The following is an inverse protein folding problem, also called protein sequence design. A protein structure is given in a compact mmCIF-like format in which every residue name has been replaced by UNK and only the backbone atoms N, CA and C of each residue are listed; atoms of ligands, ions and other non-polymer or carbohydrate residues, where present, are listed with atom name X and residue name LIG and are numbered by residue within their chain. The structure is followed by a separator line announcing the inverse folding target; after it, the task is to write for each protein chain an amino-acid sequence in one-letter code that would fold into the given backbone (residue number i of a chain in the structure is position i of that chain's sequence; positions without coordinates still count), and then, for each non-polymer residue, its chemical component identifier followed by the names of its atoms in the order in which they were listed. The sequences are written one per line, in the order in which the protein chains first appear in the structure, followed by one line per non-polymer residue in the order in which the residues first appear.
data_IF_720452569866
#
_entry.id   IF_720452569866
#
_cell.length_a   1.000
_cell.length_b   1.000
_cell.length_c   1.000
_cell.angle_alpha   90.00
_cell.angle_beta   90.00
_cell.angle_gamma   90.00
#
_symmetry.space_group_name_H-M   'P 1'
#
loop_
_entity.id
_entity.type
_entity.pdbx_description
1 polymer ?
#
# COMPACT_ATOMS: atom_id res chain seq x y z
N UNK A 1 3.30 -16.24 10.18
CA UNK A 1 2.49 -15.60 11.06
C UNK A 1 4.36 -14.97 11.82
N UNK A 2 4.75 -15.93 11.81
CA UNK A 2 6.06 -15.66 13.03
C UNK A 2 7.00 -14.53 12.16
N UNK A 3 7.53 -14.77 11.29
CA UNK A 3 7.95 -13.74 10.87
C UNK A 3 7.70 -12.14 10.42
N UNK A 4 5.92 -12.28 10.28
CA UNK A 4 5.79 -11.23 10.77
C UNK A 4 5.84 -10.37 11.77
N UNK A 5 5.72 -10.92 12.80
CA UNK A 5 5.80 -10.52 14.39
C UNK A 5 7.40 -10.08 14.35
N UNK A 6 8.17 -10.30 13.62
CA UNK A 6 9.70 -10.28 13.92
C UNK A 6 10.28 -8.79 13.40
N UNK A 7 9.79 -8.56 12.31
CA UNK A 7 9.63 -7.29 11.67
C UNK A 7 9.02 -6.62 11.67
N UNK A 8 8.00 -6.25 12.20
CA UNK A 8 6.47 -5.33 12.43
C UNK A 8 6.95 -4.57 13.48
N UNK A 9 6.37 -3.43 13.23
CA UNK A 9 5.73 -2.92 14.77
C UNK A 9 4.62 -3.09 15.46
N UNK A 10 4.43 -3.67 16.31
CA UNK A 10 3.30 -3.90 17.05
C UNK A 10 1.74 -3.61 16.21
N UNK A 11 1.51 -1.93 15.88
CA UNK A 11 0.40 -1.49 15.49
C UNK A 11 0.41 -2.36 14.30
N UNK A 12 1.63 -2.08 13.22
CA UNK A 12 1.38 -3.20 11.94
C UNK A 12 0.95 -4.23 11.90
N UNK A 13 1.98 -5.14 12.61
CA UNK A 13 1.92 -6.34 13.21
C UNK A 13 0.17 -7.11 13.33
N UNK A 14 -0.40 -5.65 14.18
CA UNK A 14 -2.04 -6.40 14.27
C UNK A 14 -2.62 -6.03 13.29
N UNK A 15 -2.75 -4.56 12.10
CA UNK A 15 -3.09 -4.95 11.25
C UNK A 15 -3.03 -5.52 10.36
N UNK A 16 -1.74 -6.12 10.12
CA UNK A 16 -1.46 -7.40 9.53
C UNK A 16 -2.18 -8.73 9.64
N UNK A 17 -2.61 -9.05 10.91
CA UNK A 17 -2.88 -10.30 11.65
C UNK A 17 -4.57 -10.30 11.60
N UNK A 18 -4.86 -8.96 11.49
CA UNK A 18 -6.40 -8.87 10.74
C UNK A 18 -7.02 -8.73 9.82
N UNK A 19 -5.68 -8.68 8.78
CA UNK A 19 -5.81 -8.63 7.27
C UNK A 19 -5.66 -10.35 6.97
N UNK A 20 -4.73 -11.04 7.94
CA UNK A 20 -4.53 -12.29 7.41
C UNK A 20 -5.90 -13.15 7.59
N UNK A 21 -6.65 -12.74 8.94
CA UNK A 21 -7.56 -13.36 9.60
C UNK A 21 -8.29 -13.83 8.07
N UNK A 22 -8.49 -12.01 7.47
CA UNK A 22 -9.55 -12.31 6.39
C UNK A 22 -9.35 -13.50 5.19
N UNK A 23 -8.01 -14.08 4.75
CA UNK A 23 -7.55 -15.03 4.42
C UNK A 23 -8.57 -16.54 4.15
N UNK A 24 -9.30 -16.99 5.33
CA UNK A 24 -10.71 -17.70 5.68
C UNK A 24 -11.85 -17.20 4.82
N UNK A 25 -11.75 -16.20 4.10
CA UNK A 25 -13.11 -16.01 3.18
C UNK A 25 -12.77 -16.36 1.62
N UNK A 26 -12.17 -16.37 1.33
CA UNK A 26 -11.25 -17.11 0.05
C UNK A 26 -10.86 -18.13 -0.22
N UNK A 27 -11.50 -18.56 -1.18
CA UNK A 27 -10.80 -19.92 -2.31
C UNK A 27 -10.35 -19.69 -3.15
N UNK A 28 -9.13 -20.92 -3.25
CA UNK A 28 -8.10 -20.39 -4.33
C UNK A 28 -8.39 -21.48 -5.26
N UNK A 29 -8.45 -21.08 -6.62
CA UNK A 29 -8.42 -21.54 -7.82
C UNK A 29 -7.28 -21.53 -9.00
N UNK A 30 -6.58 -22.46 -8.98
CA UNK A 30 -5.47 -22.10 -10.24
C UNK A 30 -6.40 -21.94 -11.87
N UNK A 31 -5.53 -20.50 -12.25
CA UNK A 31 -6.06 -19.92 -13.55
C UNK A 31 -5.25 -19.71 -14.92
N UNK A 32 -4.01 -20.69 -14.73
CA UNK A 32 -3.03 -20.69 -15.35
C UNK A 32 -2.07 -20.73 -14.43
N UNK A 33 -0.34 -20.53 -15.50
CA UNK A 33 1.01 -20.52 -15.32
C UNK A 33 0.88 -20.16 -14.15
N UNK A 34 0.70 -19.05 -13.79
CA UNK A 34 0.89 -17.31 -13.01
C UNK A 34 -0.18 -16.83 -11.78
N UNK A 35 -0.89 -17.42 -12.81
CA UNK A 35 -2.42 -16.71 -11.98
C UNK A 35 -3.39 -17.63 -11.46
N UNK A 36 -4.33 -16.89 -10.22
CA UNK A 36 -5.16 -17.40 -9.42
C UNK A 36 -6.36 -16.56 -9.11
N UNK A 37 -7.51 -17.40 -9.28
CA UNK A 37 -8.31 -16.80 -9.06
C UNK A 37 -8.74 -17.39 -7.62
N UNK A 38 -9.14 -16.08 -7.15
CA UNK A 38 -9.72 -16.18 -5.66
C UNK A 38 -11.26 -16.20 -5.52
N UNK A 39 -11.71 -16.54 -4.85
CA UNK A 39 -13.06 -16.50 -4.87
C UNK A 39 -13.96 -16.84 -3.80
N UNK A 40 -14.67 -15.75 -3.12
CA UNK A 40 -15.57 -15.43 -1.82
C UNK A 40 -15.97 -17.20 -1.35
N UNK A 41 -15.60 -17.57 -0.33
CA UNK A 41 -16.46 -18.46 0.33
C UNK A 41 -17.64 -17.88 0.95
N UNK A 42 -18.86 -18.66 0.52
CA UNK A 42 -20.10 -17.66 0.93
C UNK A 42 -20.61 -18.09 2.89
N UNK A 43 -19.28 -18.16 3.30
CA UNK A 43 -19.71 -18.77 4.96
C UNK A 43 -19.09 -17.23 5.62
N UNK A 44 -18.11 -16.57 5.37
CA UNK A 44 -17.82 -14.99 5.83
C UNK A 44 -18.06 -13.85 4.86
N UNK A 45 -18.63 -13.38 4.83
CA UNK A 45 -18.83 -12.03 4.03
C UNK A 45 -18.63 -10.86 4.72
N UNK A 46 -17.83 -9.93 4.96
CA UNK A 46 -17.85 -8.79 5.17
C UNK A 46 -18.25 -7.82 4.02
N UNK A 47 -18.95 -6.97 4.42
CA UNK A 47 -19.97 -6.22 3.15
C UNK A 47 -19.04 -5.37 2.18
N UNK A 48 -18.11 -5.79 2.56
CA UNK A 48 -16.42 -5.27 1.53
C UNK A 48 -15.86 -6.54 1.15
N UNK A 49 -15.93 -6.02 -0.28
CA UNK A 49 -15.27 -7.28 -0.83
C UNK A 49 -15.63 -8.83 -1.30
N UNK A 50 -17.08 -9.05 -1.43
CA UNK A 50 -17.46 -9.87 -2.27
C UNK A 50 -17.37 -10.56 -3.81
N UNK A 51 -16.40 -9.80 -4.34
CA UNK A 51 -15.93 -10.06 -5.55
C UNK A 51 -14.97 -11.17 -5.58
N UNK A 52 -15.07 -11.55 -6.72
CA UNK A 52 -13.62 -12.45 -7.04
C UNK A 52 -12.38 -11.66 -7.27
N UNK A 53 -11.07 -11.66 -7.29
CA UNK A 53 -9.64 -11.32 -7.39
C UNK A 53 -8.80 -12.28 -7.42
N UNK A 54 -8.01 -11.24 -8.90
CA UNK A 54 -7.12 -12.16 -9.48
C UNK A 54 -5.81 -12.25 -8.76
N UNK A 55 -4.92 -12.86 -8.53
CA UNK A 55 -3.83 -13.03 -8.18
C UNK A 55 -2.83 -13.22 -9.21
N UNK A 56 -1.87 -12.59 -9.43
CA UNK A 56 -0.33 -13.19 -10.59
C UNK A 56 0.78 -13.66 -9.13
N UNK A 57 1.05 -14.22 -9.53
CA UNK A 57 2.54 -15.08 -8.85
C UNK A 57 3.24 -16.09 -8.74
N UNK A 58 4.83 -15.16 -9.33
CA UNK A 58 5.93 -15.26 -9.88
C UNK A 58 6.88 -15.68 -9.02
N UNK A 59 6.73 -17.05 -8.38
CA UNK A 59 7.49 -17.65 -7.40
C UNK A 59 8.64 -17.60 -7.47
N UNK A 60 9.37 -17.76 -8.62
CA UNK A 60 10.97 -17.62 -8.64
C UNK A 60 11.45 -16.30 -8.59
N UNK A 61 10.65 -15.29 -8.98
CA UNK A 61 10.86 -14.09 -8.69
C UNK A 61 10.55 -13.38 -7.37
N UNK A 62 9.63 -13.84 -6.81
CA UNK A 62 9.35 -13.60 -5.09
C UNK A 62 8.14 -12.49 -5.74
N UNK A 63 7.56 -12.38 -6.95
CA UNK A 63 6.76 -11.28 -7.36
C UNK A 63 5.47 -11.70 -7.24
N UNK A 64 4.53 -10.85 -6.32
CA UNK A 64 2.99 -10.92 -6.26
C UNK A 64 2.14 -10.11 -6.22
N UNK A 65 1.23 -9.87 -7.40
CA UNK A 65 0.20 -8.80 -7.71
C UNK A 65 -1.43 -9.06 -7.35
N UNK A 66 -1.67 -8.45 -6.55
CA UNK A 66 -2.97 -8.57 -6.75
C UNK A 66 -3.84 -7.32 -7.24
N UNK A 67 -4.68 -7.60 -8.06
CA UNK A 67 -6.18 -6.51 -8.87
C UNK A 67 -6.49 -5.48 -7.48
N UNK A 68 -6.48 -6.25 -6.67
CA UNK A 68 -7.30 -4.76 -5.53
C UNK A 68 -6.26 -4.23 -5.06
N UNK A 69 -4.90 -3.88 -5.40
CA UNK A 69 -4.13 -2.95 -5.25
C UNK A 69 -3.84 -2.55 -3.80
N UNK A 70 -4.04 -3.25 -3.32
CA UNK A 70 -3.63 -2.78 -1.43
C UNK A 70 -2.52 -2.63 -1.08
N UNK A 71 -1.78 -3.27 -1.78
CA UNK A 71 -0.17 -3.11 -1.47
C UNK A 71 0.65 -1.69 -2.00
N UNK A 72 -0.17 -1.58 -3.03
CA UNK A 72 0.44 -0.19 -4.32
C UNK A 72 0.02 1.34 -3.17
N UNK A 73 -1.48 1.01 -2.66
CA UNK A 73 -2.23 2.11 -1.84
C UNK A 73 -1.76 2.16 -0.31
N UNK A 74 -1.36 0.57 0.61
CA UNK A 74 -1.46 0.66 1.64
C UNK A 74 -0.19 0.71 2.24
N UNK A 75 1.03 0.18 1.60
CA UNK A 75 1.76 -0.58 1.81
C UNK A 75 2.02 -1.87 2.38
N UNK A 76 0.66 -2.39 2.54
CA UNK A 76 0.77 -3.66 3.70
C UNK A 76 -0.11 -4.99 2.12
N UNK A 77 0.50 -6.27 2.63
CA UNK A 77 0.16 -7.22 1.51
C UNK A 77 -1.52 -7.41 2.14
N UNK A 78 -2.32 -7.58 1.00
CA UNK A 78 -3.58 -8.28 1.27
C UNK A 78 -3.98 -9.66 1.73
N UNK A 79 -4.97 -9.72 2.21
CA UNK A 79 -5.50 -11.43 2.45
C UNK A 79 -5.29 -12.02 1.15
N UNK A 80 -5.34 -11.77 -0.31
CA UNK A 80 -5.51 -12.14 -1.38
C UNK A 80 -4.05 -12.79 -1.60
N UNK A 81 -2.92 -12.09 -1.28
CA UNK A 81 -1.52 -12.10 -1.88
C UNK A 81 -1.41 -13.01 -0.59
N UNK A 82 -1.70 -12.72 0.66
CA UNK A 82 -1.42 -13.66 2.15
C UNK A 82 -1.97 -15.19 1.36
N UNK A 83 -3.50 -15.20 1.17
CA UNK A 83 -3.69 -16.53 0.83
C UNK A 83 -2.82 -17.20 -0.29
N UNK A 84 -2.30 -16.93 -1.12
CA UNK A 84 -1.33 -17.27 -2.43
C UNK A 84 -0.67 -17.88 -1.51
N UNK A 85 0.66 -16.80 -0.82
CA UNK A 85 1.50 -17.60 -0.23
C UNK A 85 1.56 -18.15 0.38
N UNK A 86 0.37 -18.47 1.58
CA UNK A 86 0.51 -19.69 2.41
C UNK A 86 -0.18 -20.82 1.31
N UNK A 87 -0.84 -21.03 0.27
CA UNK A 87 -1.01 -21.76 -0.37
C UNK A 87 0.30 -22.97 -1.19
N UNK A 88 0.96 -21.55 -1.78
CA UNK A 88 2.30 -22.30 -2.44
C UNK A 88 3.32 -22.21 -0.95
N UNK A 89 2.97 -22.43 0.32
CA UNK A 89 3.97 -22.96 1.36
C UNK A 89 5.25 -21.77 2.14
N UNK A 90 4.76 -20.55 1.44
CA UNK A 90 5.99 -19.76 1.36
C UNK A 90 5.94 -18.94 3.26
N UNK A 91 6.83 -19.46 3.89
CA UNK A 91 6.69 -19.07 5.36
C UNK A 91 7.33 -17.88 5.51
N UNK A 92 8.20 -17.14 4.37
CA UNK A 92 8.94 -15.41 5.15
C UNK A 92 7.88 -14.71 4.09
N UNK A 93 7.71 -13.31 4.51
CA UNK A 93 7.23 -12.10 3.54
C UNK A 93 8.60 -12.32 2.82
N UNK A 94 7.97 -11.67 1.80
CA UNK A 94 8.97 -11.40 0.55
C UNK A 94 9.91 -10.04 1.05
N UNK A 95 11.11 -9.83 0.70
CA UNK A 95 11.73 -9.04 1.15
C UNK A 95 11.47 -7.68 0.69
N UNK A 96 10.52 -7.98 -1.02
CA UNK A 96 10.18 -6.55 -1.51
C UNK A 96 8.55 -6.35 -0.87
N UNK A 97 8.06 -6.61 -0.42
CA UNK A 97 6.62 -6.11 0.64
C UNK A 97 6.99 -6.13 2.04
N UNK A 98 8.48 -5.52 2.60
CA UNK A 98 8.57 -5.05 3.72
C UNK A 98 9.17 -3.43 3.74
N UNK A 99 8.64 -2.75 3.83
CA UNK A 99 8.36 -1.24 3.68
C UNK A 99 9.55 -0.92 4.95
N UNK A 100 10.47 -0.58 4.98
CA UNK A 100 11.49 -0.16 6.22
C UNK A 100 10.66 0.72 7.26
N UNK A 101 9.80 1.56 6.55
CA UNK A 101 9.15 2.47 7.61
C UNK A 101 8.09 2.07 8.60
N UNK A 102 7.78 0.32 7.72
CA UNK A 102 6.64 -0.34 8.62
C UNK A 102 7.76 -1.12 9.96
N UNK A 103 8.56 -1.57 9.57
CA UNK A 103 9.92 -2.20 10.26
C UNK A 103 9.83 -1.42 12.20
N UNK A 104 10.60 -2.46 13.15
CA UNK A 104 11.07 -1.91 14.28
C UNK A 104 12.29 -1.42 13.81
N UNK A 105 12.79 -1.37 12.91
CA UNK A 105 13.65 -0.53 12.36
C UNK A 105 13.87 0.68 11.56
N UNK A 106 12.19 1.21 11.54
CA UNK A 106 11.99 2.67 11.20
C UNK A 106 12.36 4.02 12.10
N UNK A 107 12.81 3.45 13.40
CA UNK A 107 13.70 4.74 13.72
C UNK A 107 14.60 5.24 12.74
N UNK A 108 14.67 6.76 12.47
CA UNK A 108 15.86 7.75 12.04
C UNK A 108 17.13 7.24 12.43
N UNK A 109 18.35 7.20 12.31
CA UNK A 109 19.28 7.13 12.40
C UNK A 109 20.00 8.10 12.82
N UNK A 110 18.81 9.46 12.74
CA UNK A 110 20.01 10.58 12.48
C UNK A 110 18.85 11.51 13.34
N UNK A 111 19.50 11.52 15.16
CA UNK A 111 19.07 13.07 16.15
C UNK A 111 19.45 14.25 15.61
N UNK A 112 19.85 14.14 14.47
CA UNK A 112 20.74 15.18 13.86
C UNK A 112 20.19 15.52 12.60
N UNK A 113 18.61 15.05 12.04
CA UNK A 113 17.93 15.77 11.23
C UNK A 113 17.41 16.93 11.21
N UNK A 114 17.66 17.83 10.53
CA UNK A 114 17.20 19.16 10.94
C UNK A 114 15.76 19.20 10.66
N UNK A 115 14.93 19.49 11.50
CA UNK A 115 13.42 19.48 11.58
C UNK A 115 12.79 20.64 10.80
N UNK A 116 12.97 21.12 10.24
CA UNK A 116 12.95 22.23 9.48
C UNK A 116 12.86 21.58 7.68
N UNK A 117 13.04 20.38 7.60
CA UNK A 117 13.22 19.29 6.38
C UNK A 117 12.13 19.35 6.46
N UNK A 118 10.53 19.89 5.85
CA UNK A 118 9.39 19.29 6.05
C UNK A 118 9.29 18.52 5.33
N UNK A 119 9.04 17.24 5.21
CA UNK A 119 8.51 16.31 4.36
C UNK A 119 7.04 16.03 5.13
N UNK A 120 6.01 16.38 4.16
CA UNK A 120 4.52 16.10 3.76
C UNK A 120 4.17 15.16 4.90
N UNK A 121 3.83 14.69 6.03
CA UNK A 121 3.46 13.65 7.03
C UNK A 121 2.31 13.17 5.40
N UNK A 122 1.75 14.06 5.21
CA UNK A 122 0.55 12.80 4.53
C UNK A 122 1.06 12.01 3.18
N UNK A 123 2.38 12.56 3.10
CA UNK A 123 3.31 11.76 1.59
C UNK A 123 3.87 10.47 1.92
N UNK A 124 4.34 10.54 3.58
CA UNK A 124 4.62 8.74 3.82
C UNK A 124 3.48 7.88 4.15
N UNK A 125 1.90 8.58 4.46
CA UNK A 125 1.36 7.61 4.64
C UNK A 125 0.70 7.48 3.28
N UNK A 126 0.98 7.53 2.25
CA UNK A 126 0.24 7.40 1.14
C UNK A 126 1.04 5.70 0.31
N UNK A 127 1.99 5.40 0.91
CA UNK A 127 2.94 4.11 0.41
C UNK A 127 3.70 4.27 -0.49
N UNK A 128 3.57 5.64 -1.61
CA UNK A 128 4.66 5.85 -1.97
C UNK A 128 5.94 5.68 -2.42
N UNK A 129 6.73 4.17 -2.68
CA UNK A 129 8.33 4.73 -2.70
C UNK A 129 8.89 6.25 -3.18
N UNK A 130 9.83 6.89 -2.42
CA UNK A 130 10.26 7.77 -2.64
C UNK A 130 11.32 8.01 -3.58
N UNK A 131 11.34 6.65 -4.17
CA UNK A 131 12.69 6.91 -4.89
C UNK A 131 11.82 6.89 -6.47
N UNK A 132 10.79 6.99 -6.58
CA UNK A 132 10.35 7.59 -8.10
C UNK A 132 10.73 9.04 -8.28
N UNK A 133 11.26 9.35 -9.28
CA UNK A 133 11.49 10.65 -9.49
C UNK A 133 10.19 11.40 -10.42
N UNK A 134 9.31 10.52 -10.95
CA UNK A 134 7.69 10.80 -11.42
C UNK A 134 7.31 11.35 -10.03
N UNK A 135 7.53 10.15 -8.97
CA UNK A 135 6.61 10.87 -8.00
C UNK A 135 6.55 12.14 -7.01
N UNK A 136 8.22 12.45 -7.22
CA UNK A 136 9.04 13.75 -6.08
C UNK A 136 8.38 14.77 -7.28
N UNK A 137 8.20 14.93 -8.63
CA UNK A 137 8.03 15.80 -9.81
C UNK A 137 6.38 15.98 -9.68
N UNK A 138 5.58 15.20 -9.38
CA UNK A 138 4.56 14.75 -9.21
C UNK A 138 4.11 16.13 -7.70
N UNK A 139 4.46 15.64 -7.17
CA UNK A 139 4.23 16.26 -5.70
C UNK A 139 4.30 17.45 -5.56
N UNK A 140 5.87 17.71 -6.10
CA UNK A 140 6.66 19.06 -6.01
C UNK A 140 5.60 19.78 -7.21
N UNK A 141 5.00 19.49 -8.37
CA UNK A 141 4.02 20.33 -8.95
C UNK A 141 2.91 20.41 -7.71
N UNK A 142 2.10 19.63 -7.49
CA UNK A 142 1.04 19.35 -6.78
C UNK A 142 0.85 20.57 -5.36
N UNK A 143 2.32 20.66 -4.99
CA UNK A 143 2.34 21.18 -4.06
C UNK A 143 2.26 22.54 -4.15
N UNK A 144 2.85 23.39 -5.79
CA UNK A 144 3.10 24.25 -6.12
C UNK A 144 1.80 24.69 -6.32
N UNK A 145 0.71 23.99 -7.36
CA UNK A 145 -0.26 24.10 -7.68
C UNK A 145 -1.11 24.09 -6.58
N UNK A 146 -1.30 23.94 -5.39
CA UNK A 146 -1.99 24.62 -4.22
C UNK A 146 -1.57 25.28 -3.94
N UNK A 147 -0.33 25.73 -3.65
CA UNK A 147 0.00 27.68 -3.30
C UNK A 147 -0.57 28.45 -3.89
N UNK A 148 -0.20 28.36 -5.70
CA UNK A 148 -0.80 29.38 -6.36
C UNK A 148 -2.21 28.98 -6.41
N UNK A 149 -3.17 28.00 -5.88
CA UNK A 149 -4.68 27.87 -6.21
C UNK A 149 -5.30 29.05 -4.28
N UNK A 150 -4.62 28.26 -3.45
CA UNK A 150 -4.75 29.17 -2.35
C UNK A 150 -4.67 30.74 -2.60
N UNK A 151 -3.18 31.28 -3.58
CA UNK A 151 -3.14 32.66 -3.35
C UNK A 151 -4.53 33.36 -4.23
N UNK A 152 -4.74 32.71 -5.64
CA UNK A 152 -5.55 33.26 -6.84
C UNK A 152 -7.07 33.15 -6.20
N UNK A 153 -7.35 32.12 -4.90
CA UNK A 153 -8.80 31.76 -4.19
C UNK A 153 -8.75 32.80 -3.25
N UNK A 154 -7.54 33.89 -2.52
CA UNK A 154 -8.08 34.43 -1.88
C UNK A 154 -8.70 35.94 -1.84
N UNK A 155 -8.63 36.17 -2.86
CA UNK A 155 -10.21 37.69 -3.72
C UNK A 155 -10.54 36.60 -4.70
N UNK A 156 -12.23 36.76 -4.82
CA UNK A 156 -13.77 36.79 -5.20
C UNK A 156 -13.42 37.46 -7.20
N UNK A 157 -12.28 38.34 -6.81
CA UNK A 157 -12.40 39.25 -8.54
C UNK A 157 -11.05 37.90 -8.90
N UNK A 158 -10.10 37.88 -8.34
CA UNK A 158 -8.86 36.90 -9.08
C UNK A 158 -9.39 35.31 -9.24
N UNK A 159 -10.85 35.07 -8.49
CA UNK A 159 -11.30 33.01 -8.71
C UNK A 159 -11.90 34.03 -9.96
N UNK A 160 -12.78 34.67 -10.43
CA UNK A 160 -13.62 34.51 -11.63
C UNK A 160 -12.77 34.93 -12.61
N UNK A 161 -11.87 34.92 -12.70
CA UNK A 161 -10.62 35.30 -13.90
C UNK A 161 -10.12 34.23 -14.71
N UNK A 162 -10.45 32.97 -13.33
CA UNK A 162 -9.94 31.48 -13.89
C UNK A 162 -11.25 30.43 -14.34
N UNK A 163 -12.29 31.15 -14.33
CA UNK A 163 -13.81 30.27 -14.58
C UNK A 163 -13.99 30.59 -15.79
N UNK A 164 -13.13 31.63 -16.38
CA UNK A 164 -13.62 31.98 -17.84
C UNK A 164 -12.78 31.27 -19.10
N UNK A 165 -11.96 30.50 -19.01
CA UNK A 165 -10.98 29.84 -19.70
C UNK A 165 -11.23 28.64 -19.73
#
# INVERSE_FOLDING_TARGET
MIHASTVYTKNLFYRFSKEFEKTAEYDVRPEGQFQYLLEPNNKFVYGYGKRTYIVTAVVEEESYYCECSKFDRDGMLCCHIMKILTRLGVKTIPQLYILKRWTQEAIPENENADPSAHVPADFIARGMPLNNKKTLWFTNLSTAFAGLAVERCASKETYTIMDGI
#
